data_IF_808918671475
#
_entry.id   IF_808918671475
#
_cell.length_a   1.000
_cell.length_b   1.000
_cell.length_c   1.000
_cell.angle_alpha   90.00
_cell.angle_beta   90.00
_cell.angle_gamma   90.00
#
_symmetry.space_group_name_H-M   'P 1'
#
loop_
_entity.id
_entity.type
_entity.pdbx_description
1 polymer ?
#
# COMPACT_ATOMS: atom_id res chain seq x y z
N UNK A 1 -46.95 -39.09 -71.14
CA UNK A 1 -46.76 -39.76 -70.17
C UNK A 1 -45.33 -38.82 -70.23
N UNK A 2 -44.74 -37.70 -69.50
CA UNK A 2 -44.06 -37.52 -68.25
C UNK A 2 -42.51 -37.43 -69.01
N UNK A 3 -41.84 -36.14 -68.48
CA UNK A 3 -40.45 -35.51 -67.78
C UNK A 3 -39.76 -35.06 -69.31
N UNK A 4 -38.96 -33.75 -69.19
CA UNK A 4 -38.29 -32.92 -67.53
C UNK A 4 -37.69 -31.97 -67.71
N UNK A 5 -37.91 -31.06 -67.64
CA UNK A 5 -37.79 -29.49 -67.09
C UNK A 5 -36.18 -29.43 -67.09
N UNK A 6 -35.33 -28.18 -67.11
CA UNK A 6 -34.14 -28.03 -66.64
C UNK A 6 -34.05 -26.29 -67.81
N UNK A 7 -34.30 -25.07 -67.12
CA UNK A 7 -33.61 -23.52 -67.47
C UNK A 7 -32.95 -23.66 -66.10
N UNK A 8 -31.47 -23.02 -66.02
CA UNK A 8 -30.58 -22.49 -65.46
C UNK A 8 -30.31 -21.60 -65.92
N UNK A 9 -30.95 -20.30 -65.24
CA UNK A 9 -29.99 -18.80 -65.49
C UNK A 9 -29.28 -18.44 -64.11
N UNK A 10 -27.89 -18.76 -64.59
CA UNK A 10 -27.36 -18.09 -63.81
C UNK A 10 -27.49 -16.44 -63.37
N UNK A 11 -27.56 -16.59 -61.85
CA UNK A 11 -27.56 -15.18 -60.99
C UNK A 11 -25.96 -15.26 -60.66
N UNK A 12 -24.77 -14.65 -60.49
CA UNK A 12 -23.58 -14.14 -60.10
C UNK A 12 -24.23 -13.18 -58.88
N UNK A 13 -24.32 -13.35 -57.73
CA UNK A 13 -24.33 -12.65 -56.32
C UNK A 13 -22.85 -12.89 -55.94
N UNK A 14 -21.92 -11.20 -56.09
CA UNK A 14 -20.97 -11.22 -55.78
C UNK A 14 -20.93 -10.75 -54.48
N UNK A 15 -20.25 -11.84 -53.54
CA UNK A 15 -20.28 -11.17 -51.57
C UNK A 15 -18.98 -10.28 -51.59
N UNK A 16 -19.20 -9.49 -51.00
CA UNK A 16 -18.07 -8.64 -50.71
C UNK A 16 -18.21 -8.96 -49.38
N UNK A 17 -17.20 -10.17 -49.06
CA UNK A 17 -16.82 -9.95 -47.67
C UNK A 17 -15.78 -8.98 -47.18
N UNK A 18 -16.21 -8.01 -46.15
CA UNK A 18 -15.28 -6.84 -45.97
C UNK A 18 -14.61 -8.07 -44.84
N UNK A 19 -13.54 -8.38 -45.11
CA UNK A 19 -12.51 -8.76 -44.20
C UNK A 19 -12.02 -7.41 -42.83
N UNK A 20 -12.87 -7.02 -42.09
CA UNK A 20 -12.47 -6.40 -40.58
C UNK A 20 -10.91 -7.22 -39.89
N UNK A 21 -10.11 -6.63 -40.77
CA UNK A 21 -8.87 -7.29 -39.52
C UNK A 21 -9.23 -6.58 -38.65
N UNK A 22 -9.27 -7.14 -37.52
CA UNK A 22 -9.09 -6.83 -35.96
C UNK A 22 -7.53 -6.85 -35.87
N UNK A 23 -7.38 -6.21 -35.77
CA UNK A 23 -5.41 -6.19 -35.66
C UNK A 23 -5.79 -6.36 -34.20
N UNK A 24 -5.20 -7.71 -33.70
CA UNK A 24 -5.01 -8.41 -31.87
C UNK A 24 -3.77 -7.31 -32.49
N UNK A 25 -3.93 -5.88 -31.23
CA UNK A 25 -3.08 -5.48 -30.42
C UNK A 25 -2.41 -6.34 -29.57
N UNK A 26 -1.30 -6.89 -29.59
CA UNK A 26 -0.67 -7.43 -28.71
C UNK A 26 -0.99 -6.89 -27.60
N UNK A 27 -1.60 -7.30 -26.35
CA UNK A 27 -1.35 -6.85 -25.35
C UNK A 27 0.32 -6.84 -24.72
N UNK A 28 0.89 -5.84 -23.83
CA UNK A 28 1.71 -6.73 -23.64
C UNK A 28 2.17 -7.50 -22.70
N UNK A 29 2.36 -8.57 -22.78
CA UNK A 29 2.66 -9.93 -22.52
C UNK A 29 3.36 -9.93 -21.32
N UNK A 30 2.99 -9.30 -20.30
CA UNK A 30 3.97 -9.31 -19.41
C UNK A 30 3.98 -10.84 -18.24
N UNK A 31 5.05 -10.91 -17.98
CA UNK A 31 5.29 -12.18 -17.13
C UNK A 31 4.59 -12.34 -15.65
N UNK A 32 2.99 -11.86 -15.60
CA UNK A 32 2.38 -11.46 -14.37
C UNK A 32 3.23 -12.47 -13.28
N UNK A 33 3.31 -13.51 -13.15
CA UNK A 33 4.03 -14.82 -12.32
C UNK A 33 5.78 -13.94 -11.89
N UNK A 34 6.38 -13.45 -12.44
CA UNK A 34 7.45 -12.65 -12.40
C UNK A 34 7.39 -11.25 -12.04
N UNK A 35 6.79 -10.77 -12.11
CA UNK A 35 5.97 -9.46 -11.69
C UNK A 35 5.47 -9.32 -10.01
N UNK A 36 4.66 -10.84 -9.58
CA UNK A 36 3.64 -11.05 -8.55
C UNK A 36 2.95 -10.24 -8.35
N UNK A 37 2.08 -9.80 -9.98
CA UNK A 37 0.54 -9.77 -9.99
C UNK A 37 -0.16 -10.72 -10.54
N UNK A 38 -1.37 -10.46 -10.55
CA UNK A 38 -2.45 -11.82 -10.97
C UNK A 38 -2.46 -11.33 -12.62
N UNK A 39 -2.68 -12.29 -13.39
CA UNK A 39 -3.27 -12.38 -14.85
C UNK A 39 -4.56 -11.73 -15.01
N UNK A 40 -4.76 -10.54 -15.24
CA UNK A 40 -5.83 -9.93 -15.56
C UNK A 40 -7.08 -10.64 -16.82
N UNK A 41 -8.02 -11.07 -16.12
CA UNK A 41 -8.89 -11.81 -16.56
C UNK A 41 -10.45 -11.13 -16.92
N UNK A 42 -10.31 -10.00 -16.89
CA UNK A 42 -11.52 -8.62 -16.73
C UNK A 42 -12.66 -9.16 -15.90
N UNK A 43 -12.67 -10.10 -14.74
CA UNK A 43 -13.15 -10.16 -14.03
C UNK A 43 -12.54 -9.93 -12.55
N UNK A 44 -13.20 -9.62 -11.32
CA UNK A 44 -12.68 -9.71 -10.07
C UNK A 44 -11.69 -11.08 -9.63
N UNK A 45 -10.93 -11.07 -9.29
CA UNK A 45 -10.45 -11.75 -8.57
C UNK A 45 -9.22 -11.94 -7.38
N UNK A 46 -9.66 -12.70 -6.52
CA UNK A 46 -9.12 -12.80 -4.63
C UNK A 46 -8.03 -14.34 -4.80
N UNK A 47 -7.40 -14.39 -4.16
CA UNK A 47 -6.56 -15.13 -4.23
C UNK A 47 -5.49 -15.28 -2.63
N UNK A 48 -6.16 -16.20 -1.65
CA UNK A 48 -5.97 -16.41 -0.21
C UNK A 48 -5.04 -17.37 -0.34
N UNK A 49 -3.72 -17.32 0.53
CA UNK A 49 -2.63 -18.18 0.42
C UNK A 49 -3.12 -19.33 1.61
N UNK A 50 -2.73 -19.97 1.56
CA UNK A 50 -3.30 -21.66 2.23
C UNK A 50 -2.76 -21.04 3.66
N UNK A 51 -3.03 -21.52 4.63
CA UNK A 51 -2.52 -21.77 6.25
C UNK A 51 -1.15 -22.64 6.14
N UNK A 52 0.26 -21.95 6.71
CA UNK A 52 1.38 -22.51 6.60
C UNK A 52 1.04 -23.62 7.70
N UNK A 53 2.15 -24.24 8.45
CA UNK A 53 2.52 -25.63 9.27
C UNK A 53 2.01 -25.33 10.09
N UNK A 54 1.85 -23.51 10.56
CA UNK A 54 1.76 -23.22 12.21
C UNK A 54 0.24 -22.62 12.10
N UNK A 55 -0.40 -22.42 11.13
CA UNK A 55 -2.33 -22.69 10.94
C UNK A 55 -2.10 -20.79 10.69
N UNK A 56 -0.70 -20.43 10.38
CA UNK A 56 -0.64 -18.72 10.09
C UNK A 56 -1.23 -18.26 8.62
N UNK A 57 -2.13 -17.16 8.08
CA UNK A 57 -2.25 -16.31 7.00
C UNK A 57 -1.14 -16.08 6.39
N UNK A 58 -0.81 -16.80 5.23
CA UNK A 58 0.44 -16.21 4.33
C UNK A 58 0.51 -15.39 3.66
N UNK A 59 -0.94 -14.87 2.92
CA UNK A 59 -0.79 -13.86 2.23
C UNK A 59 -2.42 -13.64 1.26
N UNK A 60 -2.65 -12.20 0.87
CA UNK A 60 -4.42 -12.23 0.20
C UNK A 60 -4.15 -11.59 -0.69
N UNK A 61 -4.22 -11.47 -2.08
CA UNK A 61 -3.97 -10.97 -3.19
C UNK A 61 -5.76 -10.73 -4.02
N UNK A 62 -5.59 -9.55 -4.32
CA UNK A 62 -6.72 -9.29 -4.49
C UNK A 62 -6.81 -8.37 -6.38
N UNK A 63 -7.59 -8.49 -6.98
CA UNK A 63 -8.23 -7.92 -8.21
C UNK A 63 -9.04 -7.61 -8.49
N UNK A 64 -9.48 -6.01 -8.69
CA UNK A 64 -10.82 -5.65 -9.03
C UNK A 64 -10.54 -3.63 -9.52
N UNK A 65 -12.25 -3.72 -9.96
CA UNK A 65 -12.81 -2.21 -9.83
C UNK A 65 -13.14 -1.86 -8.77
N UNK A 66 -13.87 -0.13 -9.03
CA UNK A 66 -14.29 0.23 -7.87
C UNK A 66 -15.74 -0.33 -8.04
N UNK A 67 -16.44 -0.69 -9.01
CA UNK A 67 -17.70 -1.49 -9.52
C UNK A 67 -17.77 -2.89 -8.44
N UNK A 68 -16.79 -3.59 -7.87
CA UNK A 68 -16.54 -5.00 -7.62
C UNK A 68 -16.08 -4.68 -6.50
N UNK A 69 -16.51 -3.58 -5.24
CA UNK A 69 -16.43 -3.44 -4.36
C UNK A 69 -18.05 -4.34 -3.22
N UNK A 70 -17.91 -4.51 -2.44
CA UNK A 70 -19.33 -5.23 -1.60
C UNK A 70 -20.44 -3.80 -1.31
N UNK A 71 -21.10 -4.00 -1.56
CA UNK A 71 -22.56 -3.00 -1.44
C UNK A 71 -23.06 -3.63 0.04
N UNK A 72 -22.50 -4.56 0.31
CA UNK A 72 -23.53 -5.10 1.12
C UNK A 72 -22.86 -4.59 3.12
N UNK A 73 -23.78 -4.19 4.35
CA UNK A 73 -23.05 -3.90 5.28
C UNK A 73 -21.96 -5.58 5.67
N UNK A 74 -20.87 -4.86 6.02
CA UNK A 74 -20.13 -6.11 7.18
C UNK A 74 -20.89 -6.40 8.31
N UNK A 75 -20.87 -7.87 8.23
CA UNK A 75 -21.27 -8.49 9.24
C UNK A 75 -20.35 -7.57 10.81
N UNK A 76 -20.93 -7.73 11.10
CA UNK A 76 -20.66 -6.90 12.96
C UNK A 76 -19.52 -7.30 13.59
N UNK A 77 -19.20 -8.99 13.10
CA UNK A 77 -18.92 -9.41 14.26
C UNK A 77 -17.69 -10.67 12.97
N UNK A 78 -16.33 -10.58 13.63
CA UNK A 78 -15.43 -11.61 13.38
C UNK A 78 -15.22 -12.60 14.76
N UNK A 79 -16.26 -13.84 14.24
CA UNK A 79 -15.68 -15.23 15.20
C UNK A 79 -14.08 -16.17 15.13
N UNK A 80 -13.65 -15.80 14.00
CA UNK A 80 -12.01 -16.30 14.15
C UNK A 80 -10.90 -15.84 14.65
N UNK A 81 -10.11 -15.76 15.52
CA UNK A 81 -9.21 -16.32 16.35
C UNK A 81 -8.14 -16.13 15.62
N UNK A 82 -7.45 -15.53 14.76
CA UNK A 82 -5.77 -15.78 14.60
C UNK A 82 -4.84 -16.55 15.46
N UNK A 83 -3.51 -17.01 14.49
CA UNK A 83 -2.73 -17.73 15.80
C UNK A 83 -2.30 -16.40 16.48
N UNK A 84 -1.74 -16.87 17.65
CA UNK A 84 -1.39 -15.80 18.71
C UNK A 84 -2.42 -15.38 19.39
N UNK A 85 -3.71 -15.05 19.03
CA UNK A 85 -4.79 -14.68 19.24
C UNK A 85 -5.09 -13.88 21.09
N UNK A 86 -4.44 -13.54 21.37
CA UNK A 86 -4.51 -12.41 22.77
C UNK A 86 -5.12 -10.90 22.56
N UNK A 87 -5.60 -10.52 23.17
CA UNK A 87 -6.36 -8.98 23.65
C UNK A 87 -6.23 -8.84 24.57
N UNK A 88 -5.80 -7.27 24.69
CA UNK A 88 -5.64 -6.76 26.04
C UNK A 88 -6.02 -4.76 25.77
N UNK A 89 -6.97 -4.77 26.75
CA UNK A 89 -7.29 -3.12 26.98
C UNK A 89 -6.19 -2.83 27.37
N UNK A 90 -5.17 -1.59 26.73
CA UNK A 90 -4.37 -1.26 27.43
C UNK A 90 -4.35 0.28 27.23
N UNK A 91 -3.25 1.13 28.17
CA UNK A 91 -3.69 2.58 27.93
C UNK A 91 -2.57 3.52 27.28
N UNK A 92 -3.05 4.34 26.88
CA UNK A 92 -2.38 4.96 25.68
C UNK A 92 -2.62 6.44 25.77
N UNK A 93 -2.47 7.05 27.08
CA UNK A 93 -2.28 8.33 27.57
C UNK A 93 -2.07 8.27 29.23
N UNK A 94 -1.37 9.76 29.52
CA UNK A 94 -1.31 9.67 30.53
C UNK A 94 -2.15 10.07 31.69
N UNK A 95 -3.25 10.50 30.70
CA UNK A 95 -4.55 10.38 31.21
C UNK A 95 -5.71 9.08 32.00
N UNK A 96 -4.96 8.00 31.37
CA UNK A 96 -5.37 6.88 31.65
C UNK A 96 -6.23 6.13 30.74
N UNK A 97 -6.65 6.66 29.65
CA UNK A 97 -7.43 6.28 28.63
C UNK A 97 -7.05 5.03 28.11
N UNK A 98 -8.01 4.10 27.55
CA UNK A 98 -7.40 2.78 27.53
C UNK A 98 -8.39 2.01 26.11
N UNK A 99 -7.88 1.63 25.35
CA UNK A 99 -8.08 0.97 24.21
C UNK A 99 -7.65 -0.48 23.88
N UNK A 100 -8.28 -1.69 23.03
CA UNK A 100 -7.52 -2.77 22.67
C UNK A 100 -6.54 -2.38 21.85
N UNK A 101 -5.93 -3.34 22.28
CA UNK A 101 -4.20 -3.18 21.67
C UNK A 101 -4.56 -3.97 20.45
N UNK A 102 -4.76 -4.86 20.21
CA UNK A 102 -5.16 -5.79 18.76
C UNK A 102 -6.42 -5.95 18.32
N UNK A 103 -6.36 -5.56 17.03
CA UNK A 103 -7.48 -5.96 16.67
C UNK A 103 -7.34 -7.31 15.32
N UNK A 104 -8.31 -7.92 15.53
CA UNK A 104 -8.32 -9.43 14.04
C UNK A 104 -8.21 -8.46 12.56
N UNK A 105 -7.18 -8.00 12.18
CA UNK A 105 -6.40 -6.87 11.39
C UNK A 105 -7.32 -7.90 9.65
N UNK A 106 -7.12 -7.43 9.05
CA UNK A 106 -7.54 -7.90 7.52
C UNK A 106 -5.98 -7.83 6.90
N UNK A 107 -5.80 -8.67 5.77
CA UNK A 107 -5.06 -8.85 4.83
C UNK A 107 -5.40 -7.30 3.65
N UNK A 108 -6.81 -8.07 3.09
CA UNK A 108 -7.33 -7.24 2.14
C UNK A 108 -8.78 -6.09 2.90
N UNK A 109 -8.34 -5.37 3.08
CA UNK A 109 -9.67 -4.89 4.09
C UNK A 109 -11.25 -5.27 3.56
N UNK A 110 -12.02 -5.40 4.20
CA UNK A 110 -13.49 -5.41 3.84
C UNK A 110 -14.19 -4.85 2.18
N UNK A 111 -14.05 -3.42 2.45
CA UNK A 111 -14.07 -2.63 1.57
C UNK A 111 -13.97 -2.96 0.35
N UNK A 112 -12.68 -3.75 0.11
CA UNK A 112 -11.80 -4.60 -1.43
C UNK A 112 -12.96 -5.76 -1.22
N UNK A 113 -12.50 -6.88 -0.83
CA UNK A 113 -12.52 -8.29 -0.37
C UNK A 113 -13.92 -8.85 -0.13
N UNK A 114 -14.65 -8.06 0.90
CA UNK A 114 -16.26 -8.25 1.15
C UNK A 114 -16.21 -9.25 2.52
N UNK A 115 -15.06 -9.66 2.94
CA UNK A 115 -14.89 -10.74 3.56
C UNK A 115 -15.00 -10.50 4.86
N UNK A 116 -15.57 -11.20 6.00
CA UNK A 116 -15.45 -10.62 7.45
C UNK A 116 -14.83 -12.13 8.31
N UNK A 117 -15.37 -13.01 7.97
CA UNK A 117 -14.90 -13.86 8.93
C UNK A 117 -13.93 -15.13 8.31
N UNK A 118 -12.94 -14.71 7.13
CA UNK A 118 -12.21 -15.64 6.39
C UNK A 118 -10.78 -15.99 7.35
N UNK A 119 -10.38 -16.69 8.39
CA UNK A 119 -9.30 -17.21 8.63
C UNK A 119 -7.85 -17.08 7.96
N UNK A 120 -7.67 -16.86 6.42
CA UNK A 120 -6.71 -16.80 5.46
C UNK A 120 -6.51 -15.58 5.12
N UNK A 121 -7.33 -14.60 5.74
CA UNK A 121 -7.54 -12.94 5.58
C UNK A 121 -7.42 -12.40 6.76
N UNK A 122 -6.84 -12.64 7.79
CA UNK A 122 -6.94 -12.41 9.41
C UNK A 122 -5.54 -12.56 10.14
N UNK A 123 -4.81 -11.39 10.44
CA UNK A 123 -3.76 -11.74 11.68
C UNK A 123 -4.28 -10.71 12.58
N UNK A 124 -3.47 -11.06 13.77
CA UNK A 124 -3.55 -10.06 14.55
C UNK A 124 -2.13 -8.78 14.88
N UNK A 125 -3.01 -8.07 14.21
CA UNK A 125 -2.38 -6.50 14.03
C UNK A 125 -3.11 -5.22 15.66
N UNK A 126 -1.78 -4.51 16.06
CA UNK A 126 -2.37 -3.90 16.41
C UNK A 126 -3.26 -2.44 15.99
N UNK A 127 -4.01 -1.84 16.58
CA UNK A 127 -4.80 -1.15 16.41
C UNK A 127 -4.10 -0.40 15.63
N UNK A 128 -2.77 0.25 15.93
CA UNK A 128 -1.86 1.24 15.63
C UNK A 128 -1.46 1.34 14.40
N UNK A 129 -1.14 -0.16 13.86
CA UNK A 129 -0.65 -0.80 12.39
C UNK A 129 -1.99 -1.05 11.72
N UNK A 130 -2.91 -1.38 11.79
CA UNK A 130 -4.50 -1.49 11.17
C UNK A 130 -5.37 -0.15 11.33
N UNK A 131 -5.34 0.47 12.29
CA UNK A 131 -6.27 1.68 11.97
C UNK A 131 -5.56 2.92 11.67
N UNK A 132 -4.65 2.90 12.37
CA UNK A 132 -3.55 4.11 12.82
C UNK A 132 -3.43 5.22 13.72
N UNK A 133 -4.64 4.33 14.49
CA UNK A 133 -4.67 5.13 15.88
C UNK A 133 -5.03 4.20 17.18
N UNK A 134 -4.81 4.46 18.61
CA UNK A 134 -5.42 3.85 19.74
C UNK A 134 -6.61 3.53 20.02
N UNK A 135 -7.69 4.24 19.51
CA UNK A 135 -8.74 4.60 19.46
C UNK A 135 -9.58 5.21 18.50
N UNK A 136 -10.46 4.83 17.77
CA UNK A 136 -11.55 5.61 16.83
C UNK A 136 -10.42 4.68 15.39
N UNK A 137 -10.53 5.77 14.48
CA UNK A 137 -9.27 5.82 13.04
C UNK A 137 -8.79 6.55 12.84
N UNK A 138 -7.95 6.45 12.09
CA UNK A 138 -7.33 7.84 11.65
C UNK A 138 -5.96 6.99 10.47
N UNK A 139 -6.85 7.68 9.33
CA UNK A 139 -6.14 7.42 7.67
C UNK A 139 -5.20 8.39 7.56
N UNK A 140 -4.86 9.18 8.06
CA UNK A 140 -3.39 10.41 8.27
C UNK A 140 -2.00 9.53 8.19
N UNK A 141 -2.16 8.71 9.15
CA UNK A 141 -1.01 8.02 9.49
C UNK A 141 -0.60 7.04 8.35
N UNK A 142 0.30 7.13 8.44
CA UNK A 142 1.35 6.59 6.86
C UNK A 142 1.84 5.47 7.77
N UNK A 143 1.63 4.82 9.34
CA UNK A 143 2.07 3.69 9.83
C UNK A 143 1.10 2.71 9.86
N UNK A 144 -0.37 3.32 9.66
CA UNK A 144 -1.21 2.71 9.70
C UNK A 144 -1.82 1.56 8.16
N UNK A 145 -2.55 1.02 8.42
CA UNK A 145 -2.72 0.00 6.84
C UNK A 145 -3.96 0.57 5.76
N UNK A 146 -4.95 1.55 7.14
CA UNK A 146 -5.82 2.43 6.65
C UNK A 146 -5.38 3.33 5.93
N UNK A 147 -4.54 4.30 5.76
CA UNK A 147 -3.73 5.03 5.62
C UNK A 147 -3.87 4.74 3.68
N UNK A 148 -3.55 4.04 3.09
CA UNK A 148 -3.04 2.96 2.11
C UNK A 148 -4.60 2.67 1.25
N UNK A 149 -4.99 2.11 2.48
CA UNK A 149 -6.37 1.68 1.80
C UNK A 149 -7.13 2.39 1.48
N UNK A 150 -8.03 3.40 1.96
CA UNK A 150 -8.59 4.74 1.83
C UNK A 150 -8.08 5.30 0.70
N UNK A 151 -6.84 5.62 0.48
CA UNK A 151 -5.93 6.07 -1.10
C UNK A 151 -6.21 5.20 -1.65
N UNK A 152 -6.22 3.51 -1.87
CA UNK A 152 -6.52 3.15 -3.06
C UNK A 152 -7.78 3.01 -3.38
N UNK A 153 -8.29 3.14 -2.46
CA UNK A 153 -10.21 3.26 -2.67
C UNK A 153 -10.27 4.33 -3.81
N UNK A 154 -10.26 5.40 -2.85
CA UNK A 154 -9.85 6.65 -3.93
C UNK A 154 -9.29 6.85 -5.04
N UNK A 155 -8.95 6.49 -5.55
CA UNK A 155 -8.14 5.56 -6.31
C UNK A 155 -9.06 5.04 -7.86
N UNK A 156 -9.42 4.12 -6.67
CA UNK A 156 -10.66 2.71 -7.53
C UNK A 156 -11.54 3.91 -8.38
N UNK A 157 -12.30 4.73 -7.33
CA UNK A 157 -12.86 5.71 -7.80
C UNK A 157 -12.94 6.64 -8.30
N UNK A 158 -11.71 7.40 -8.72
CA UNK A 158 -11.32 8.65 -9.40
C UNK A 158 -11.05 7.73 -10.86
N UNK A 159 -10.69 6.52 -10.71
CA UNK A 159 -10.75 5.56 -12.16
C UNK A 159 -11.84 4.39 -12.40
N UNK A 160 -12.88 4.57 -12.55
CA UNK A 160 -13.63 3.11 -12.65
C UNK A 160 -13.33 2.45 -13.56
N UNK A 161 -12.86 2.50 -14.47
CA UNK A 161 -12.73 1.74 -15.86
C UNK A 161 -11.10 1.05 -15.53
N UNK A 162 -10.45 0.99 -14.56
CA UNK A 162 -8.86 0.75 -14.13
C UNK A 162 -9.13 -0.46 -13.62
N UNK A 163 -8.04 -1.20 -12.98
CA UNK A 163 -8.60 -2.31 -11.79
C UNK A 163 -6.98 -1.95 -11.09
N UNK A 164 -7.02 -2.21 -9.49
CA UNK A 164 -6.58 -2.30 -8.84
C UNK A 164 -5.76 -3.63 -8.64
N UNK A 165 -4.14 -4.05 -8.59
CA UNK A 165 -3.56 -5.26 -8.35
C UNK A 165 -3.07 -5.01 -7.16
N UNK A 166 -3.26 -5.84 -5.88
CA UNK A 166 -3.42 -5.32 -4.66
C UNK A 166 -2.87 -6.64 -4.10
N UNK A 167 -2.07 -6.64 -3.36
CA UNK A 167 -1.25 -7.96 -2.48
C UNK A 167 -1.14 -7.44 -1.43
N UNK A 168 -1.21 -8.15 -0.27
CA UNK A 168 -0.89 -8.39 1.16
C UNK A 168 -0.15 -9.45 2.07
N UNK A 169 1.28 -9.21 2.18
CA UNK A 169 1.58 -10.28 3.01
C UNK A 169 2.17 -10.30 4.02
N UNK A 170 2.06 -10.84 5.14
CA UNK A 170 2.22 -10.59 6.42
C UNK A 170 4.01 -11.56 6.47
N UNK A 171 4.45 -11.31 7.08
CA UNK A 171 6.03 -10.94 7.14
C UNK A 171 6.07 -12.04 8.72
N UNK A 172 6.60 -12.91 8.92
CA UNK A 172 6.83 -13.94 10.27
C UNK A 172 7.99 -14.29 10.56
N UNK A 173 8.76 -14.17 11.40
CA UNK A 173 10.30 -14.96 11.88
C UNK A 173 9.83 -15.92 12.72
N UNK A 174 10.83 -16.89 11.95
CA UNK A 174 10.67 -18.23 12.25
C UNK A 174 9.19 -19.15 12.59
N UNK A 175 9.17 -19.70 14.15
CA UNK A 175 7.50 -19.88 14.44
C UNK A 175 7.08 -18.73 15.58
N UNK A 176 7.21 -17.35 15.23
CA UNK A 176 6.43 -16.16 15.51
C UNK A 176 5.00 -16.58 15.06
N UNK A 177 4.22 -16.33 16.07
CA UNK A 177 2.70 -16.47 15.28
C UNK A 177 1.65 -15.08 15.18
N UNK A 178 2.55 -14.37 15.47
CA UNK A 178 2.22 -12.74 15.16
C UNK A 178 3.56 -12.28 13.80
N UNK A 179 2.68 -11.53 13.20
CA UNK A 179 3.90 -11.02 12.13
C UNK A 179 4.51 -9.81 12.40
N UNK A 180 5.73 -9.74 12.12
CA UNK A 180 6.67 -8.52 12.62
C UNK A 180 6.43 -7.33 11.73
N UNK A 181 6.08 -7.85 10.71
CA UNK A 181 5.29 -6.68 9.42
C UNK A 181 4.41 -7.06 8.40
N UNK A 182 3.58 -6.16 7.86
CA UNK A 182 3.07 -6.38 7.01
C UNK A 182 3.39 -5.85 5.75
N UNK A 183 3.26 -6.33 4.27
CA UNK A 183 3.98 -5.82 3.57
C UNK A 183 2.78 -5.67 2.35
N UNK A 184 2.21 -4.30 1.61
CA UNK A 184 1.03 -3.91 1.00
C UNK A 184 1.95 -3.85 -0.54
N UNK A 185 1.50 -4.18 -1.79
CA UNK A 185 1.75 -4.66 -2.84
C UNK A 185 0.73 -4.01 -3.73
N UNK A 186 0.84 -2.91 -4.77
CA UNK A 186 -0.23 -2.23 -5.47
C UNK A 186 0.06 -1.61 -6.47
N UNK A 187 -0.18 -2.11 -7.77
CA UNK A 187 -0.22 -1.56 -9.21
C UNK A 187 -2.13 -1.52 -9.72
N UNK A 188 -2.09 -0.02 -10.88
CA UNK A 188 -3.21 0.04 -11.56
C UNK A 188 -2.88 -0.41 -13.07
N UNK A 189 -4.03 -1.00 -13.27
CA UNK A 189 -4.12 -1.35 -14.52
C UNK A 189 -5.31 -1.20 -15.90
N UNK A 190 -4.57 -1.08 -16.62
CA UNK A 190 -5.92 -0.09 -17.30
C UNK A 190 -6.19 -1.30 -18.48
N UNK A 191 -7.54 -1.07 -19.26
CA UNK A 191 -8.20 -2.03 -20.33
C UNK A 191 -7.09 -2.90 -21.32
N UNK A 192 -5.99 -2.07 -21.89
CA UNK A 192 -5.47 -2.78 -22.34
C UNK A 192 -4.29 -3.31 -22.03
N UNK A 193 -3.90 -3.52 -20.77
CA UNK A 193 -3.15 -5.28 -19.41
C UNK A 193 -2.00 -4.36 -19.39
N UNK A 194 -1.46 -2.32 -19.51
CA UNK A 194 -0.78 -1.62 -19.11
C UNK A 194 -0.63 -1.62 -17.42
N UNK A 195 0.68 -1.60 -16.91
CA UNK A 195 0.67 -1.33 -15.81
C UNK A 195 0.52 0.47 -15.10
N UNK A 196 0.12 0.60 -14.49
CA UNK A 196 -0.47 2.50 -14.02
C UNK A 196 0.18 2.43 -12.40
N UNK A 197 1.62 2.90 -12.44
CA UNK A 197 1.86 3.05 -11.12
C UNK A 197 1.07 4.37 -10.35
N UNK A 198 0.95 3.42 -8.80
CA UNK A 198 0.18 4.72 -7.94
C UNK A 198 1.27 5.15 -6.92
N UNK A 199 1.17 6.30 -6.97
CA UNK A 199 1.49 7.16 -5.63
C UNK A 199 1.05 7.57 -4.83
N UNK A 200 0.89 7.51 -3.18
CA UNK A 200 -0.07 7.49 -2.39
C UNK A 200 0.40 8.77 -1.42
N UNK A 201 1.43 9.23 -1.25
CA UNK A 201 2.25 10.49 -0.46
C UNK A 201 2.80 10.02 0.58
N UNK A 202 3.38 8.54 0.97
CA UNK A 202 3.89 8.22 1.86
C UNK A 202 5.58 7.71 1.58
N UNK A 203 6.63 8.18 2.74
CA UNK A 203 8.24 7.86 2.38
C UNK A 203 8.49 6.71 2.87
N UNK A 204 7.16 5.94 2.59
CA UNK A 204 7.53 4.42 2.73
C UNK A 204 7.55 3.83 1.58
N UNK A 205 6.79 4.51 0.55
CA UNK A 205 6.56 4.00 -1.21
C UNK A 205 7.65 3.45 -1.58
N UNK A 206 7.91 2.37 -1.88
CA UNK A 206 9.32 1.97 -2.88
C UNK A 206 8.56 1.85 -4.11
N UNK A 207 8.62 1.97 -5.26
CA UNK A 207 8.61 1.59 -7.06
C UNK A 207 8.99 1.17 -7.57
N UNK A 208 9.16 -0.10 -8.26
CA UNK A 208 10.21 -0.54 -9.26
C UNK A 208 10.32 -0.25 -10.21
N UNK A 209 10.82 -0.50 -11.50
CA UNK A 209 11.62 -0.37 -12.56
C UNK A 209 10.06 -1.09 -13.62
N UNK A 210 9.11 -1.49 -13.01
CA UNK A 210 7.36 -1.36 -13.23
C UNK A 210 6.87 -0.94 -12.67
N UNK A 211 7.25 0.16 -12.14
CA UNK A 211 5.89 1.11 -11.17
C UNK A 211 5.23 0.00 -10.44
N UNK A 212 5.17 -0.78 -9.73
CA UNK A 212 4.52 -1.95 -9.11
C UNK A 212 5.31 -1.09 -7.20
N UNK A 213 4.44 -0.77 -6.60
CA UNK A 213 4.37 0.14 -5.56
C UNK A 213 4.72 -0.88 -4.17
N UNK A 214 5.49 -0.98 -3.66
CA UNK A 214 5.65 -1.60 -2.10
C UNK A 214 5.79 -1.13 -1.23
N UNK A 215 5.20 -0.98 0.12
CA UNK A 215 5.13 -0.55 1.39
C UNK A 215 5.47 -1.82 2.59
N UNK A 216 5.80 -1.43 3.59
CA UNK A 216 6.60 -2.23 4.51
C UNK A 216 5.79 -1.50 6.01
N UNK A 217 5.09 -2.14 6.23
CA UNK A 217 4.29 -1.24 7.48
C UNK A 217 4.96 -3.00 9.00
N UNK A 218 5.35 -1.89 10.17
CA UNK A 218 5.77 -2.55 11.31
C UNK A 218 4.53 -2.87 11.95
N UNK A 219 4.39 -4.23 12.13
CA UNK A 219 3.01 -4.34 13.46
C UNK A 219 3.68 -3.84 14.64
N UNK A 220 3.48 -3.18 15.03
CA UNK A 220 4.03 -2.28 16.83
C UNK A 220 2.73 -1.60 17.36
N UNK A 221 2.96 -1.16 18.73
CA UNK A 221 2.38 -0.26 19.28
C UNK A 221 3.21 0.52 20.39
N UNK A 222 3.42 1.89 20.25
CA UNK A 222 4.33 2.25 21.38
C UNK A 222 3.88 1.87 22.72
N UNK A 223 2.90 1.74 22.73
CA UNK A 223 2.03 1.59 24.08
C UNK A 223 2.39 0.40 24.95
N UNK A 224 3.03 -0.97 23.95
CA UNK A 224 2.93 -2.17 24.47
C UNK A 224 4.37 -2.78 23.86
N UNK A 225 4.97 -3.25 24.62
CA UNK A 225 5.95 -4.70 24.61
C UNK A 225 5.50 -6.14 23.96
N UNK A 226 4.80 -6.70 22.09
CA UNK A 226 4.65 -7.54 21.80
C UNK A 226 5.71 -8.70 22.12
N UNK A 227 4.90 -9.99 22.66
CA UNK A 227 5.86 -11.11 22.44
C UNK A 227 5.22 -11.71 20.97
N UNK A 228 6.07 -11.82 19.67
CA UNK A 228 5.78 -12.52 18.63
C UNK A 228 5.90 -13.58 19.07
N UNK A 229 6.36 -14.57 18.94
CA UNK A 229 6.31 -15.74 19.62
C UNK A 229 5.04 -15.86 19.99
N UNK A 230 4.64 -15.70 21.16
CA UNK A 230 3.22 -16.53 21.65
C UNK A 230 1.60 -15.60 21.36
N UNK A 231 1.92 -14.48 20.66
CA UNK A 231 0.96 -13.06 20.91
C UNK A 231 0.44 -12.65 21.42
N UNK A 232 1.34 -12.98 22.66
CA UNK A 232 0.72 -12.02 24.10
C UNK A 232 1.44 -10.39 23.77
N UNK A 233 0.65 -9.40 25.24
CA UNK A 233 1.43 -8.19 25.26
C UNK A 233 1.48 -7.84 26.53
N UNK A 234 2.68 -7.02 27.12
CA UNK A 234 3.30 -6.37 28.03
C UNK A 234 2.41 -4.93 27.94
N UNK A 235 2.00 -3.60 28.64
CA UNK A 235 2.17 -2.89 28.83
C UNK A 235 3.51 -2.07 28.90
N UNK A 236 3.61 -1.09 27.75
CA UNK A 236 4.84 -0.29 27.76
C UNK A 236 4.90 0.79 28.77
N UNK A 237 6.20 1.35 28.80
CA UNK A 237 6.15 2.40 29.83
C UNK A 237 6.75 3.45 29.98
N UNK A 238 6.60 3.49 28.02
CA UNK A 238 6.95 5.18 27.40
C UNK A 238 5.99 5.44 27.36
N UNK A 239 5.82 6.95 27.79
CA UNK A 239 4.84 7.71 27.45
C UNK A 239 4.27 7.73 25.78
N UNK A 240 2.81 7.64 26.08
CA UNK A 240 1.90 7.66 24.89
C UNK A 240 0.84 9.16 24.38
N UNK A 241 1.35 10.09 25.37
CA UNK A 241 0.78 11.09 25.23
C UNK A 241 1.10 11.89 23.48
N UNK A 242 0.14 11.54 22.84
CA UNK A 242 0.12 12.60 21.32
C UNK A 242 -0.27 14.09 21.23
N UNK A 243 0.50 14.48 22.69
CA UNK A 243 0.15 16.35 22.77
C UNK A 243 2.19 16.83 22.92
N UNK A 244 2.89 15.88 22.77
CA UNK A 244 4.42 16.44 22.64
C UNK A 244 4.92 15.92 21.31
N UNK A 245 4.84 16.56 20.08
CA UNK A 245 5.02 16.66 18.74
C UNK A 245 6.49 18.16 19.11
N UNK A 246 7.72 17.42 18.51
CA UNK A 246 9.04 17.74 18.86
C UNK A 246 9.75 18.02 20.01
N UNK A 247 10.33 17.26 19.83
CA UNK A 247 11.68 16.52 20.80
C UNK A 247 12.07 15.11 21.16
N UNK A 248 13.09 14.39 20.33
CA UNK A 248 14.16 14.28 21.05
C UNK A 248 13.99 12.12 20.52
N UNK A 249 14.26 11.95 19.00
CA UNK A 249 15.01 10.87 19.02
C UNK A 249 16.37 10.61 19.75
N UNK A 250 16.52 9.16 20.30
CA UNK A 250 17.70 8.51 20.18
C UNK A 250 18.05 6.99 20.51
N UNK A 251 17.60 6.60 19.32
CA UNK A 251 18.84 5.22 19.03
C UNK A 251 18.58 4.80 17.40
N UNK A 252 20.13 5.39 16.97
CA UNK A 252 20.20 4.92 16.12
C UNK A 252 19.74 4.36 14.45
N UNK A 253 19.67 5.45 13.74
CA UNK A 253 19.88 5.21 12.57
C UNK A 253 21.02 6.17 11.54
N UNK A 254 22.26 5.51 11.56
CA UNK A 254 22.57 6.14 10.91
C UNK A 254 22.62 5.80 9.46
N UNK A 255 22.29 7.17 8.85
CA UNK A 255 22.26 7.95 7.42
C UNK A 255 23.01 8.65 7.43
N UNK A 256 23.86 8.83 6.45
CA UNK A 256 25.03 9.71 6.47
C UNK A 256 24.64 11.49 6.12
N UNK A 257 23.96 11.84 6.92
CA UNK A 257 24.33 13.71 6.49
C UNK A 257 25.17 14.44 6.39
N UNK A 258 24.47 15.42 4.97
CA UNK A 258 25.97 15.73 4.90
C UNK A 258 26.20 17.29 5.89
N UNK A 259 27.79 16.94 6.05
CA UNK A 259 28.46 17.95 7.23
C UNK A 259 28.36 19.58 7.14
N UNK A 260 27.73 19.86 5.41
CA UNK A 260 27.81 21.37 5.15
C UNK A 260 26.93 21.19 3.91
N UNK A 261 25.88 21.53 3.91
CA UNK A 261 24.78 22.42 2.83
C UNK A 261 24.65 23.89 2.60
N UNK A 262 24.27 24.79 1.24
CA UNK A 262 24.74 25.91 1.44
C UNK A 262 22.68 26.09 1.48
N UNK A 263 22.73 27.72 1.75
CA UNK A 263 21.56 28.02 2.06
C UNK A 263 21.03 29.62 1.16
N UNK A 264 21.30 30.14 0.16
CA UNK A 264 20.60 30.97 -0.40
C UNK A 264 20.10 32.17 0.52
N UNK A 265 20.16 33.66 0.14
CA UNK A 265 19.19 34.69 0.83
C UNK A 265 19.49 34.62 1.85
N UNK A 266 20.85 34.76 2.72
CA UNK A 266 20.98 34.75 4.18
C UNK A 266 20.18 33.56 4.68
N UNK A 267 20.53 32.39 4.39
CA UNK A 267 19.07 31.33 4.77
C UNK A 267 17.58 31.43 4.66
N UNK A 268 17.18 32.74 4.03
CA UNK A 268 15.91 32.75 3.96
C UNK A 268 15.12 32.18 2.67
N UNK A 269 16.30 31.17 1.92
CA UNK A 269 15.70 30.08 0.63
C UNK A 269 15.01 28.88 1.77
N UNK A 270 14.08 28.70 1.28
CA UNK A 270 13.57 27.01 2.18
C UNK A 270 13.76 26.09 1.79
N UNK A 271 14.69 26.11 1.06
CA UNK A 271 15.78 24.83 0.10
C UNK A 271 17.58 25.15 0.61
N UNK A 272 18.30 24.06 0.41
CA UNK A 272 19.47 23.72 0.96
C UNK A 272 19.89 22.97 -0.62
N UNK A 273 21.46 23.34 -0.79
CA UNK A 273 22.29 22.81 -1.80
C UNK A 273 22.87 22.29 -1.40
N UNK A 274 23.73 20.87 -1.71
CA UNK A 274 25.08 20.00 -1.59
C UNK A 274 25.90 20.66 -1.88
N UNK A 275 26.00 21.11 -2.76
CA UNK A 275 27.30 22.25 -3.92
C UNK A 275 26.42 23.35 -4.22
N UNK A 276 27.26 24.86 -4.08
CA UNK A 276 27.87 25.73 -4.88
C UNK A 276 27.25 25.66 -6.20
N UNK A 277 28.39 24.88 -6.86
CA UNK A 277 27.96 24.45 -8.50
C UNK A 277 26.34 24.31 -8.97
N UNK A 278 25.31 23.77 -8.41
CA UNK A 278 23.71 23.37 -8.47
C UNK A 278 22.91 24.38 -7.93
N UNK A 279 23.67 25.23 -7.38
CA UNK A 279 22.62 26.76 -6.97
C UNK A 279 22.57 27.44 -8.49
N UNK A 280 21.55 28.08 -9.02
CA UNK A 280 20.77 28.69 -9.69
C UNK A 280 21.79 29.76 -10.10
N UNK A 281 21.83 30.15 -11.28
CA UNK A 281 23.19 30.51 -11.96
C UNK A 281 22.69 32.42 -11.72
N UNK A 282 21.47 32.90 -10.62
CA UNK A 282 21.44 33.96 -10.88
C UNK A 282 21.32 34.36 -9.10
N UNK A 283 22.28 33.26 -8.36
CA UNK A 283 22.28 33.12 -7.25
C UNK A 283 23.46 34.29 -6.57
N UNK A 284 23.33 34.95 -5.04
CA UNK A 284 24.31 36.08 -4.99
C UNK A 284 25.28 34.92 -4.22
N UNK A 285 26.45 34.46 -4.28
CA UNK A 285 27.13 33.86 -3.33
C UNK A 285 27.54 34.58 -2.49
N UNK A 286 27.71 35.72 -2.27
CA UNK A 286 28.34 36.30 -1.12
C UNK A 286 27.11 36.43 0.04
N UNK A 287 25.62 36.09 -0.31
CA UNK A 287 24.54 36.02 0.34
C UNK A 287 23.82 34.58 1.17
N UNK A 288 25.08 33.62 0.28
CA UNK A 288 25.13 32.26 0.91
C UNK A 288 25.62 31.89 2.19
N UNK A 289 24.72 31.41 2.98
CA UNK A 289 25.28 30.49 4.16
C UNK A 289 25.90 29.45 4.24
N UNK A 290 25.81 28.95 4.85
CA UNK A 290 26.52 27.62 5.38
C UNK A 290 25.92 27.13 6.96
N UNK A 291 25.43 25.96 6.68
CA UNK A 291 25.30 25.13 8.11
C UNK A 291 25.36 23.49 7.46
N UNK A 292 25.42 22.73 9.14
CA UNK A 292 25.19 21.19 8.85
C UNK A 292 23.76 21.16 8.51
N UNK A 293 23.40 19.75 7.13
CA UNK A 293 22.15 19.31 6.63
C UNK A 293 21.23 19.01 8.07
N UNK A 294 21.79 19.06 9.17
CA UNK A 294 20.96 18.30 10.51
C UNK A 294 20.58 19.70 10.81
N UNK A 295 21.43 20.94 11.07
CA UNK A 295 20.38 22.46 11.38
C UNK A 295 19.58 22.67 10.28
N UNK A 296 19.67 22.83 9.03
CA UNK A 296 19.19 22.94 7.82
C UNK A 296 17.54 22.23 7.69
N UNK A 297 17.76 21.20 8.26
CA UNK A 297 16.21 20.04 8.97
C UNK A 297 15.96 20.58 9.56
N UNK A 298 16.46 20.94 10.84
CA UNK A 298 15.77 21.26 12.47
C UNK A 298 15.11 22.62 12.22
N UNK A 299 15.62 23.33 11.13
CA UNK A 299 14.90 24.62 10.82
C UNK A 299 14.09 24.57 9.77
N UNK A 300 13.38 23.68 9.49
CA UNK A 300 12.43 22.70 8.07
C UNK A 300 12.92 23.50 7.08
N UNK A 301 14.00 23.39 6.60
CA UNK A 301 15.04 23.56 5.54
C UNK A 301 14.58 21.82 4.61
N UNK A 302 13.98 22.09 3.32
CA UNK A 302 14.57 20.99 2.39
C UNK A 302 15.44 20.63 1.52
N UNK A 303 15.84 19.68 1.20
CA UNK A 303 16.94 19.69 0.23
C UNK A 303 16.35 19.87 -1.08
N UNK A 304 16.60 20.48 -2.14
CA UNK A 304 16.32 20.75 -3.55
C UNK A 304 15.84 19.70 -4.76
N UNK A 305 14.85 19.48 -5.17
CA UNK A 305 14.94 18.28 -5.85
C UNK A 305 15.45 18.45 -7.46
N UNK A 306 16.46 19.39 -7.81
CA UNK A 306 16.97 20.28 -8.69
C UNK A 306 18.42 19.93 -8.45
N UNK A 307 19.09 19.26 -7.35
CA UNK A 307 20.50 18.83 -7.86
C UNK A 307 20.91 17.50 -8.76
#
# INVERSE_FOLDING_TARGET
>A
MKRFLRLIVLMCVSIFSILTLTQNVKANQWDYSFLDILEPTGEKQMILGEFDSLGRATSAHIQLQDKDEPTKEREPRINFDPQGWHNYKMAYSSEGKKAYLFHRGHLIGYQFSGLTDEGRNLVQLTAWTNIGNYDGTDDSNPEGMLYYENRLDNWLALHPNYWLDYKVVPVYTDDELVPRQIVLQYVGIDDEGNLLPITLGSDKEFSDEYGITTVTLENYSQNAIIDYLTGMAEPSLVPTDTEAQDANSNAEVESHLAEVVHIARRGKADVYWYSKDNMPRNTNFSKVIEMSEADALAIGKRHTSKE
#
